data_IF_094161061804
#
_entry.id   IF_094161061804
#
_cell.length_a   1.000
_cell.length_b   1.000
_cell.length_c   1.000
_cell.angle_alpha   90.00
_cell.angle_beta   90.00
_cell.angle_gamma   90.00
#
_symmetry.space_group_name_H-M   'P 1'
#
loop_
_entity.id
_entity.type
_entity.pdbx_description
1 polymer ?
#
# COMPACT_ATOMS: atom_id res chain seq x y z
N UNK A 1 24.15 -17.47 -47.25
CA UNK A 1 22.90 -18.77 -46.70
C UNK A 1 23.49 -19.51 -47.06
N UNK A 2 23.48 -20.72 -46.11
CA UNK A 2 23.90 -22.08 -46.37
C UNK A 2 22.35 -22.61 -45.42
N UNK A 3 21.88 -23.69 -46.68
CA UNK A 3 20.67 -24.28 -46.38
C UNK A 3 21.26 -25.67 -46.44
N UNK A 4 20.91 -26.55 -45.39
CA UNK A 4 21.32 -27.91 -45.33
C UNK A 4 20.21 -28.91 -45.83
N UNK A 5 19.85 -29.12 -47.15
CA UNK A 5 18.74 -30.47 -47.03
C UNK A 5 19.66 -31.96 -46.87
N UNK A 6 18.67 -32.59 -45.99
CA UNK A 6 18.68 -33.99 -46.25
C UNK A 6 17.25 -34.75 -46.44
N UNK A 7 17.83 -35.46 -47.06
CA UNK A 7 16.09 -36.38 -47.52
C UNK A 7 17.19 -37.57 -47.69
N UNK A 8 15.98 -38.42 -46.80
CA UNK A 8 15.91 -39.33 -46.25
C UNK A 8 15.38 -40.55 -47.25
N UNK A 9 15.10 -42.08 -47.80
CA UNK A 9 14.46 -42.68 -48.56
C UNK A 9 13.20 -42.95 -48.36
N UNK A 10 12.89 -42.76 -46.72
CA UNK A 10 11.39 -42.99 -46.59
C UNK A 10 10.22 -41.75 -46.80
N UNK A 11 11.15 -40.33 -47.59
CA UNK A 11 10.52 -39.03 -47.32
C UNK A 11 10.32 -38.15 -46.43
N UNK A 12 11.04 -38.35 -45.88
CA UNK A 12 10.63 -37.07 -44.89
C UNK A 12 11.88 -36.48 -45.12
N UNK A 13 11.38 -35.08 -45.39
CA UNK A 13 12.21 -34.16 -45.22
C UNK A 13 12.39 -33.17 -43.79
N UNK A 14 13.23 -32.37 -43.64
CA UNK A 14 13.60 -31.62 -42.34
C UNK A 14 14.08 -30.53 -43.46
N UNK A 15 13.99 -29.37 -43.50
CA UNK A 15 14.71 -27.69 -43.39
C UNK A 15 14.80 -27.42 -42.20
N UNK A 16 16.13 -27.09 -41.97
CA UNK A 16 16.70 -26.34 -40.46
C UNK A 16 17.23 -25.11 -41.05
N UNK A 17 16.63 -24.01 -40.49
CA UNK A 17 16.73 -22.44 -40.82
C UNK A 17 17.40 -22.40 -39.47
N UNK A 18 18.92 -22.23 -39.18
CA UNK A 18 19.88 -22.14 -37.94
C UNK A 18 19.52 -19.84 -38.40
N UNK A 19 18.89 -19.07 -36.58
CA UNK A 19 18.80 -17.95 -37.07
C UNK A 19 20.43 -17.23 -36.59
N UNK A 20 20.70 -16.40 -38.24
CA UNK A 20 21.80 -15.61 -37.41
C UNK A 20 22.13 -13.77 -36.47
N UNK A 21 21.42 -14.81 -35.63
CA UNK A 21 21.91 -12.96 -34.45
C UNK A 21 21.70 -13.07 -33.00
N UNK A 22 22.67 -13.31 -32.02
CA UNK A 22 22.13 -13.68 -30.97
C UNK A 22 21.27 -13.03 -30.45
N UNK A 23 20.07 -13.55 -29.45
CA UNK A 23 19.04 -13.06 -29.02
C UNK A 23 19.20 -13.70 -27.40
N UNK A 24 19.73 -12.60 -26.47
CA UNK A 24 19.34 -12.98 -24.96
C UNK A 24 17.90 -13.06 -24.96
N UNK A 25 17.39 -14.25 -24.75
CA UNK A 25 15.75 -14.01 -24.51
C UNK A 25 15.13 -15.86 -23.86
N UNK A 26 15.33 -16.32 -22.54
CA UNK A 26 14.68 -17.15 -22.06
C UNK A 26 13.63 -17.94 -23.26
N UNK A 27 13.67 -19.01 -23.54
CA UNK A 27 12.65 -20.14 -24.39
C UNK A 27 11.20 -20.22 -23.64
N UNK A 28 10.46 -20.15 -23.51
CA UNK A 28 9.21 -20.19 -23.52
C UNK A 28 8.63 -21.32 -23.98
N UNK A 29 8.16 -22.65 -23.56
CA UNK A 29 8.33 -23.78 -23.96
C UNK A 29 6.38 -23.75 -23.97
N UNK A 30 5.90 -23.53 -25.23
CA UNK A 30 4.61 -24.18 -25.50
C UNK A 30 4.51 -25.44 -26.06
N UNK A 31 4.14 -26.29 -25.37
CA UNK A 31 3.50 -27.57 -25.76
C UNK A 31 2.20 -27.24 -26.66
N UNK A 32 1.64 -27.96 -27.65
CA UNK A 32 0.80 -28.08 -28.50
C UNK A 32 -0.68 -28.97 -28.46
N UNK A 33 -1.49 -28.41 -28.28
CA UNK A 33 -2.87 -29.43 -28.49
C UNK A 33 -3.97 -28.22 -29.58
N UNK A 34 -4.36 -28.50 -30.38
CA UNK A 34 -5.38 -27.89 -31.32
C UNK A 34 -6.48 -29.26 -31.53
N UNK A 35 -7.79 -28.64 -30.85
CA UNK A 35 -9.06 -30.09 -31.17
C UNK A 35 -9.70 -29.48 -32.14
N UNK A 36 -10.01 -30.81 -33.07
CA UNK A 36 -10.57 -30.34 -34.18
C UNK A 36 -12.50 -30.48 -34.15
N UNK A 37 -12.81 -29.56 -34.81
CA UNK A 37 -14.25 -29.68 -34.86
C UNK A 37 -15.55 -30.56 -34.63
N UNK A 38 -16.83 -29.45 -34.25
CA UNK A 38 -17.67 -30.19 -34.84
C UNK A 38 -18.64 -28.77 -35.25
N UNK A 39 -18.93 -29.26 -36.51
CA UNK A 39 -19.89 -28.86 -37.30
C UNK A 39 -21.62 -28.19 -36.78
N UNK A 40 -21.90 -27.12 -36.71
CA UNK A 40 -23.02 -26.84 -36.69
C UNK A 40 -23.45 -25.41 -37.39
N UNK A 41 -24.08 -25.59 -38.07
CA UNK A 41 -24.98 -24.53 -38.54
C UNK A 41 -25.81 -24.34 -38.34
N UNK A 42 -26.15 -23.37 -37.67
CA UNK A 42 -27.44 -22.81 -37.49
C UNK A 42 -27.08 -20.66 -37.55
N UNK A 43 -27.50 -19.57 -38.34
CA UNK A 43 -27.88 -18.88 -38.54
C UNK A 43 -28.18 -18.29 -37.48
N UNK A 44 -27.86 -16.57 -36.65
CA UNK A 44 -28.63 -16.08 -36.43
C UNK A 44 -26.78 -15.29 -35.72
N UNK A 45 -27.09 -14.01 -36.20
CA UNK A 45 -25.86 -13.13 -35.81
C UNK A 45 -26.41 -12.16 -34.80
N UNK A 46 -26.82 -12.67 -33.83
CA UNK A 46 -26.06 -12.54 -32.46
C UNK A 46 -24.71 -11.73 -32.40
N UNK A 47 -24.27 -11.08 -32.39
CA UNK A 47 -23.18 -10.30 -32.05
C UNK A 47 -23.05 -10.41 -30.48
N UNK A 48 -22.74 -11.38 -29.91
CA UNK A 48 -22.19 -10.93 -28.09
C UNK A 48 -21.41 -9.55 -28.37
N UNK A 49 -21.95 -8.52 -27.61
CA UNK A 49 -21.28 -7.58 -27.12
C UNK A 49 -20.35 -8.60 -26.14
N UNK A 50 -18.83 -8.71 -26.40
CA UNK A 50 -17.66 -9.30 -25.60
C UNK A 50 -17.90 -7.98 -24.17
N UNK A 51 -18.44 -8.76 -22.80
CA UNK A 51 -18.74 -8.35 -21.90
C UNK A 51 -16.92 -8.11 -21.66
N UNK A 52 -16.59 -6.82 -20.78
CA UNK A 52 -15.64 -6.78 -20.90
C UNK A 52 -15.02 -7.98 -19.46
N UNK A 53 -14.20 -8.61 -20.83
CA UNK A 53 -13.79 -9.71 -19.60
C UNK A 53 -13.25 -9.02 -18.11
N UNK A 54 -13.64 -9.39 -17.53
CA UNK A 54 -13.12 -9.32 -16.20
C UNK A 54 -11.77 -10.73 -16.00
N UNK A 55 -10.97 -9.77 -15.75
CA UNK A 55 -9.61 -10.42 -15.85
C UNK A 55 -9.71 -11.43 -14.71
N UNK A 56 -9.83 -12.35 -14.72
CA UNK A 56 -9.81 -13.62 -14.22
C UNK A 56 -8.68 -13.78 -13.53
N UNK A 57 -7.92 -13.33 -12.55
CA UNK A 57 -6.48 -13.45 -12.40
C UNK A 57 -6.81 -14.96 -11.82
N UNK A 58 -6.19 -15.92 -12.81
CA UNK A 58 -5.31 -16.63 -12.65
C UNK A 58 -4.52 -17.88 -11.93
N UNK A 59 -3.71 -16.23 -11.04
CA UNK A 59 -2.82 -16.55 -10.53
C UNK A 59 -2.55 -15.75 -8.88
N UNK A 60 -3.79 -15.65 -8.18
CA UNK A 60 -3.40 -15.58 -6.96
C UNK A 60 -3.40 -16.87 -5.99
N UNK A 61 -1.82 -17.16 -5.56
CA UNK A 61 -1.75 -18.40 -5.10
C UNK A 61 -2.23 -18.53 -3.59
N UNK A 62 -2.51 -17.34 -3.19
CA UNK A 62 -3.09 -16.27 -1.61
C UNK A 62 -4.09 -15.76 -1.82
N UNK A 63 -4.79 -15.68 -0.49
CA UNK A 63 -5.88 -15.02 -0.05
C UNK A 63 -5.23 -13.64 -0.08
N UNK A 64 -6.24 -12.44 -0.44
CA UNK A 64 -6.15 -11.13 -0.04
C UNK A 64 -5.67 -10.82 1.62
N UNK A 65 -4.66 -10.44 2.02
CA UNK A 65 -3.91 -10.06 3.23
C UNK A 65 -4.11 -8.50 3.49
N UNK A 66 -4.51 -7.65 2.44
CA UNK A 66 -4.39 -6.19 2.53
C UNK A 66 -6.00 -6.08 3.93
N UNK A 67 -7.19 -6.60 3.91
CA UNK A 67 -8.51 -6.76 5.01
C UNK A 67 -7.86 -6.86 6.37
N UNK A 68 -6.77 -7.70 6.73
CA UNK A 68 -6.16 -8.03 7.74
C UNK A 68 -5.24 -6.64 8.76
N UNK A 69 -4.30 -6.34 7.47
CA UNK A 69 -3.30 -4.66 7.92
C UNK A 69 -4.26 -3.94 7.98
N UNK A 70 -5.26 -3.64 7.26
CA UNK A 70 -6.53 -2.72 7.20
C UNK A 70 -7.35 -2.59 8.55
N UNK A 71 -7.96 -3.31 8.99
CA UNK A 71 -7.99 -4.03 10.37
C UNK A 71 -7.48 -3.90 11.15
N UNK A 72 -6.25 -4.05 11.56
CA UNK A 72 -5.78 -4.14 12.63
C UNK A 72 -5.31 -2.54 12.91
N UNK A 73 -4.73 -1.70 11.81
CA UNK A 73 -4.37 -0.02 11.53
C UNK A 73 -5.78 0.32 12.24
N UNK A 74 -6.74 0.10 11.47
CA UNK A 74 -8.20 0.89 12.14
C UNK A 74 -8.13 0.71 13.27
N UNK A 75 -8.26 -0.28 14.11
CA UNK A 75 -8.58 -1.07 15.47
C UNK A 75 -6.95 -0.37 16.46
N UNK A 76 -6.02 -0.13 16.33
CA UNK A 76 -5.21 0.50 16.90
C UNK A 76 -5.05 2.27 16.94
N UNK A 77 -5.42 3.10 15.37
CA UNK A 77 -4.99 4.29 15.21
C UNK A 77 -6.86 5.11 15.75
N UNK A 78 -7.92 4.31 15.26
CA UNK A 78 -9.11 4.87 15.68
C UNK A 78 -9.27 5.24 16.99
N UNK A 79 -9.06 4.07 17.90
CA UNK A 79 -9.07 4.43 19.25
C UNK A 79 -7.81 5.86 19.75
N UNK A 80 -6.98 5.55 19.19
CA UNK A 80 -5.62 6.48 19.80
C UNK A 80 -6.23 8.12 19.32
N UNK A 81 -6.65 7.87 17.95
CA UNK A 81 -7.49 9.46 17.72
C UNK A 81 -8.02 10.04 18.53
N UNK A 82 -9.06 9.13 19.21
CA UNK A 82 -10.41 9.60 19.66
C UNK A 82 -10.15 10.07 21.52
N UNK A 83 -8.34 9.18 21.81
CA UNK A 83 -7.90 9.89 22.82
C UNK A 83 -7.09 10.91 22.55
N UNK A 84 -6.63 11.16 21.30
CA UNK A 84 -5.87 12.72 20.83
C UNK A 84 -7.05 13.98 21.06
N UNK A 85 -7.95 13.47 20.74
CA UNK A 85 -9.58 14.47 20.74
C UNK A 85 -9.62 15.01 21.73
N UNK A 86 -9.79 13.87 22.81
CA UNK A 86 -10.24 13.62 24.11
C UNK A 86 -11.77 13.38 24.30
N UNK A 87 -12.32 12.91 22.82
CA UNK A 87 -14.07 12.81 22.93
C UNK A 87 -14.21 11.76 24.39
N UNK A 88 -15.48 12.22 24.71
CA UNK A 88 -15.81 11.39 26.19
C UNK A 88 -15.00 11.42 27.31
N UNK A 89 -14.22 12.76 27.22
CA UNK A 89 -13.25 12.27 28.31
C UNK A 89 -12.01 11.49 27.96
N UNK A 90 -11.58 10.60 26.59
CA UNK A 90 -10.86 9.70 26.56
C UNK A 90 -9.57 10.13 26.51
N UNK A 91 -8.21 9.82 26.83
CA UNK A 91 -6.50 10.40 26.87
C UNK A 91 -6.82 11.56 28.17
N UNK A 92 -7.88 11.34 29.04
CA UNK A 92 -7.30 12.25 30.04
C UNK A 92 -7.35 14.04 29.99
N UNK A 93 -7.82 14.34 28.59
CA UNK A 93 -8.00 15.72 28.62
C UNK A 93 -6.74 15.89 28.03
N UNK A 94 -5.53 15.34 28.37
CA UNK A 94 -4.07 15.79 27.91
C UNK A 94 -3.44 15.03 26.48
N UNK A 95 -4.78 13.96 26.21
CA UNK A 95 -4.49 12.86 24.96
C UNK A 95 -3.61 11.75 25.01
N UNK A 96 -3.59 11.15 26.37
CA UNK A 96 -3.17 10.11 27.01
C UNK A 96 -3.30 8.55 25.98
N UNK A 97 -2.49 8.23 25.51
CA UNK A 97 -2.66 7.13 24.60
C UNK A 97 -2.17 5.85 25.28
N UNK A 98 -2.30 5.70 26.61
CA UNK A 98 -1.95 4.54 27.67
C UNK A 98 -2.67 3.22 27.22
N UNK A 99 -4.14 3.58 26.71
CA UNK A 99 -5.30 2.41 26.69
C UNK A 99 -4.87 1.64 25.85
N UNK A 100 -3.87 2.10 24.70
CA UNK A 100 -4.28 1.72 23.11
C UNK A 100 -2.60 0.94 23.21
N UNK A 101 -1.48 1.08 24.43
CA UNK A 101 -0.83 0.16 24.17
C UNK A 101 -0.54 -1.18 23.40
N UNK A 102 -1.63 -2.14 24.27
CA UNK A 102 -2.23 -3.36 23.97
C UNK A 102 -2.13 -3.85 22.07
N UNK A 103 -3.42 -2.40 21.88
CA UNK A 103 -3.68 -2.39 20.26
C UNK A 103 -2.55 -1.93 19.39
N UNK A 104 -1.51 -0.87 19.82
CA UNK A 104 -0.19 -1.03 19.16
C UNK A 104 0.35 -2.09 18.42
N UNK A 105 0.76 -3.12 19.84
CA UNK A 105 1.16 -4.22 20.38
C UNK A 105 0.93 -5.28 19.11
N UNK A 106 -0.67 -5.34 19.24
CA UNK A 106 -1.40 -6.77 18.51
C UNK A 106 -1.94 -6.43 17.50
N UNK A 107 -2.11 -4.65 17.06
CA UNK A 107 -3.75 -5.14 16.25
C UNK A 107 -2.43 -3.98 15.45
N UNK A 108 -2.08 -2.86 16.11
CA UNK A 108 -1.51 -1.89 14.31
C UNK A 108 0.15 -2.32 14.41
N UNK A 109 1.22 -3.32 15.03
CA UNK A 109 2.35 -3.62 14.71
C UNK A 109 2.48 -5.03 14.19
N UNK A 110 1.67 -6.52 15.04
CA UNK A 110 1.67 -7.58 14.54
C UNK A 110 0.62 -7.77 12.79
N UNK A 111 -0.89 -7.26 13.14
CA UNK A 111 -1.21 -7.70 11.87
C UNK A 111 -0.86 -6.28 10.86
N UNK A 112 -0.05 -5.46 11.14
CA UNK A 112 0.00 -4.95 9.78
C UNK A 112 1.77 -5.41 9.12
N UNK A 113 2.48 -6.34 10.26
CA UNK A 113 3.80 -6.72 9.83
C UNK A 113 3.38 -8.10 8.52
N UNK A 114 2.37 -8.88 9.30
CA UNK A 114 1.96 -10.36 9.10
C UNK A 114 1.37 -9.73 7.28
N UNK A 115 0.60 -8.75 7.20
CA UNK A 115 0.01 -8.15 6.05
C UNK A 115 0.92 -7.51 5.02
N UNK A 116 2.07 -7.02 5.73
CA UNK A 116 3.13 -6.76 4.89
C UNK A 116 4.02 -7.23 4.14
N UNK A 117 4.25 -8.76 4.93
CA UNK A 117 4.83 -9.95 4.54
C UNK A 117 3.96 -10.01 3.64
N UNK A 118 2.65 -10.55 3.61
CA UNK A 118 1.99 -11.09 3.14
C UNK A 118 1.78 -10.75 1.15
N UNK A 119 1.57 -9.05 0.91
CA UNK A 119 1.84 -7.85 -0.15
C UNK A 119 2.86 -8.23 -0.62
N UNK A 120 4.34 -8.34 0.43
CA UNK A 120 5.69 -8.90 -0.04
C UNK A 120 5.50 -9.85 -0.81
N UNK A 121 5.14 -10.74 -0.42
CA UNK A 121 4.78 -13.13 -1.19
C UNK A 121 4.30 -12.44 -2.65
N UNK A 122 2.79 -11.81 -2.16
CA UNK A 122 1.99 -11.34 -3.52
C UNK A 122 2.90 -10.71 -4.89
N UNK A 123 3.70 -9.61 -4.34
CA UNK A 123 4.50 -8.80 -5.30
C UNK A 123 4.42 -7.35 -5.47
N UNK A 124 3.31 -7.29 -4.81
CA UNK A 124 2.54 -5.79 -4.54
C UNK A 124 4.19 -5.36 -3.16
N UNK A 125 4.64 -4.92 -4.07
CA UNK A 125 5.87 -4.17 -3.21
C UNK A 125 5.61 -2.72 -2.53
N UNK A 126 4.72 -2.20 -2.93
CA UNK A 126 4.60 -0.84 -2.64
C UNK A 126 3.67 -0.15 -1.26
N UNK A 127 2.33 -1.71 -1.30
CA UNK A 127 1.55 -1.62 0.19
C UNK A 127 2.25 -2.79 1.24
N UNK A 128 3.27 -3.55 0.44
CA UNK A 128 3.97 -4.38 1.89
C UNK A 128 4.93 -3.65 2.48
N UNK A 129 5.82 -2.24 1.56
CA UNK A 129 6.26 -1.18 2.46
C UNK A 129 5.50 -0.54 2.84
N UNK A 130 4.56 -0.51 2.73
CA UNK A 130 3.62 0.74 3.94
C UNK A 130 2.89 0.08 5.56
N UNK A 131 2.60 -0.90 4.89
CA UNK A 131 2.08 -1.93 6.13
C UNK A 131 3.10 -2.19 6.88
N UNK A 132 4.72 -2.86 6.68
CA UNK A 132 5.66 -2.69 7.17
C UNK A 132 6.15 -1.85 8.26
N UNK A 133 6.22 -0.65 7.61
CA UNK A 133 6.14 0.54 8.06
C UNK A 133 5.89 1.18 9.11
N UNK A 134 4.38 1.13 9.14
CA UNK A 134 3.19 1.36 9.58
C UNK A 134 3.05 0.55 11.02
N UNK A 135 3.51 -0.87 10.57
CA UNK A 135 3.59 -1.65 11.92
C UNK A 135 4.94 -1.60 12.52
N UNK A 136 5.75 -1.14 12.27
CA UNK A 136 6.59 -0.72 12.83
C UNK A 136 6.42 0.74 13.66
N UNK A 137 6.05 1.07 12.88
CA UNK A 137 5.41 2.51 13.81
C UNK A 137 4.98 2.58 14.83
N UNK A 138 3.50 1.87 15.05
CA UNK A 138 3.00 1.43 16.35
C UNK A 138 3.49 0.91 17.37
N UNK A 139 4.88 -0.42 16.45
CA UNK A 139 5.03 -0.63 17.57
C UNK A 139 6.46 -0.23 18.60
N UNK A 140 6.91 0.97 17.67
CA UNK A 140 7.73 1.59 18.47
C UNK A 140 7.23 2.77 19.23
N UNK A 141 6.25 2.98 18.62
CA UNK A 141 4.74 4.04 19.65
C UNK A 141 4.42 3.72 21.20
N UNK A 142 3.90 2.41 20.87
CA UNK A 142 3.93 1.42 21.93
C UNK A 142 4.93 1.25 23.13
N UNK A 143 6.16 0.70 22.33
CA UNK A 143 7.73 0.26 23.12
C UNK A 143 7.60 1.68 24.17
N UNK A 144 7.70 3.18 23.74
CA UNK A 144 8.01 4.28 24.29
C UNK A 144 7.16 4.45 25.43
N UNK A 145 5.78 3.72 25.31
CA UNK A 145 4.60 4.33 26.66
C UNK A 145 4.70 2.86 27.31
N UNK A 146 5.15 1.81 27.23
CA UNK A 146 5.60 0.97 28.54
C UNK A 146 6.31 1.28 29.39
N UNK A 147 5.99 1.69 30.23
CA UNK A 147 7.00 2.49 31.60
C UNK A 147 8.52 1.08 31.46
N UNK A 148 8.24 0.02 31.76
CA UNK A 148 9.49 -1.13 31.45
C UNK A 148 10.48 -0.72 31.24
N UNK A 149 10.36 0.34 29.78
CA UNK A 149 11.32 0.62 28.85
C UNK A 149 12.20 1.66 29.32
N UNK A 150 11.13 2.12 30.31
CA UNK A 150 11.67 3.92 30.90
C UNK A 150 12.65 4.79 30.04
N UNK A 151 11.77 5.13 28.57
CA UNK A 151 12.34 6.34 27.68
C UNK A 151 12.94 7.36 28.17
N UNK A 152 12.38 7.86 29.14
CA UNK A 152 12.30 9.53 29.69
C UNK A 152 14.08 9.27 30.48
N UNK A 153 14.04 8.13 31.21
CA UNK A 153 15.63 8.42 32.65
C UNK A 153 16.90 8.46 32.13
N UNK A 154 16.99 8.21 30.13
CA UNK A 154 17.98 7.96 29.69
C UNK A 154 18.61 9.71 29.30
N UNK A 155 17.64 10.75 29.55
CA UNK A 155 17.88 12.13 29.14
C UNK A 155 18.28 13.25 30.94
N UNK A 156 18.42 12.56 32.14
CA UNK A 156 18.88 12.69 33.25
C UNK A 156 18.16 12.23 34.36
N UNK A 157 18.70 12.74 35.16
CA UNK A 157 17.92 12.91 36.37
C UNK A 157 16.69 14.03 37.07
N UNK A 158 17.16 15.21 36.52
CA UNK A 158 15.94 15.93 36.83
C UNK A 158 14.57 15.89 35.46
N UNK A 159 13.45 15.32 36.35
CA UNK A 159 12.63 14.88 35.69
C UNK A 159 12.05 15.55 35.17
N UNK A 160 12.07 17.14 35.04
CA UNK A 160 11.12 18.21 34.09
C UNK A 160 11.74 18.46 33.69
N UNK A 161 13.55 18.62 33.44
CA UNK A 161 14.39 18.95 31.94
C UNK A 161 14.31 17.79 30.74
N UNK A 162 14.49 15.94 32.10
CA UNK A 162 14.39 14.88 30.88
C UNK A 162 13.12 14.17 30.36
N UNK A 163 11.99 14.95 30.51
CA UNK A 163 10.54 14.82 30.22
C UNK A 163 10.37 15.64 28.87
N UNK A 164 11.22 17.45 28.81
CA UNK A 164 11.20 18.16 27.54
C UNK A 164 12.32 18.03 27.01
N UNK A 165 13.07 17.07 26.91
CA UNK A 165 14.29 16.52 26.58
C UNK A 165 13.83 15.35 25.21
N UNK A 166 12.83 14.22 26.35
CA UNK A 166 12.23 13.36 25.66
C UNK A 166 11.40 13.81 24.32
N UNK A 167 10.65 14.63 24.79
CA UNK A 167 9.73 15.11 23.80
C UNK A 167 9.97 15.74 22.58
N UNK A 168 10.91 16.93 22.96
CA UNK A 168 11.79 17.38 21.64
C UNK A 168 12.43 15.97 20.87
N UNK A 169 13.02 15.17 21.21
CA UNK A 169 13.33 14.23 21.02
C UNK A 169 12.50 13.10 19.79
N UNK A 170 11.32 12.81 20.54
CA UNK A 170 10.31 12.14 20.13
C UNK A 170 9.57 11.98 19.28
N UNK A 171 9.45 14.11 18.79
CA UNK A 171 9.21 14.72 17.74
C UNK A 171 9.52 14.62 16.49
N UNK A 172 11.21 14.18 16.43
CA UNK A 172 12.02 14.00 15.59
C UNK A 172 11.44 12.96 14.83
N UNK A 173 11.19 11.86 15.39
CA UNK A 173 10.26 10.43 14.92
C UNK A 173 8.83 10.96 13.70
N UNK A 174 8.24 11.28 14.56
CA UNK A 174 6.99 12.48 13.92
C UNK A 174 7.83 13.03 12.80
N UNK A 175 8.25 13.91 12.89
CA UNK A 175 8.58 14.57 11.15
C UNK A 175 9.16 13.76 10.17
N UNK A 176 9.56 13.05 10.96
CA UNK A 176 10.61 12.04 9.49
C UNK A 176 9.69 11.04 8.88
N UNK A 177 8.84 11.00 10.02
CA UNK A 177 6.87 10.19 9.60
C UNK A 177 6.15 10.77 8.60
N UNK A 178 6.19 11.99 8.86
CA UNK A 178 5.29 12.90 7.99
C UNK A 178 6.21 12.82 6.41
N UNK A 179 7.57 13.38 6.48
CA UNK A 179 8.24 13.03 4.99
C UNK A 179 7.80 12.02 4.73
N UNK A 180 8.06 10.57 5.42
CA UNK A 180 7.63 9.48 4.25
C UNK A 180 6.59 9.02 3.73
N UNK A 181 5.48 9.72 5.12
CA UNK A 181 3.83 9.51 4.15
C UNK A 181 3.72 10.58 2.94
N UNK A 182 4.57 11.72 3.31
CA UNK A 182 4.49 12.42 2.07
C UNK A 182 5.11 11.95 0.77
N UNK A 183 6.12 10.77 1.05
CA UNK A 183 6.44 10.06 -0.51
C UNK A 183 5.62 8.69 -0.67
N UNK A 184 5.12 8.59 0.02
CA UNK A 184 3.54 7.59 -0.26
C UNK A 184 2.87 8.00 -0.71
N UNK A 185 2.09 9.62 -0.59
CA UNK A 185 1.20 10.69 -1.09
C UNK A 185 1.34 10.38 -2.69
N UNK A 186 2.68 10.77 -2.59
CA UNK A 186 3.24 11.12 -3.89
C UNK A 186 2.89 9.94 -5.03
N UNK A 187 3.70 8.52 -4.32
CA UNK A 187 3.67 7.43 -5.02
C UNK A 187 1.96 6.96 -4.52
N UNK A 188 0.81 7.12 -3.97
CA UNK A 188 -0.21 6.58 -4.18
C UNK A 188 -1.39 7.40 -5.08
N UNK A 189 -1.09 8.82 -6.11
CA UNK A 189 -1.05 9.03 -7.49
C UNK A 189 -1.62 8.01 -8.50
N UNK A 190 -0.89 6.94 -8.41
CA UNK A 190 -0.82 5.72 -9.40
C UNK A 190 -2.41 4.92 -8.80
N UNK A 191 -2.64 4.77 -7.57
CA UNK A 191 -3.28 4.34 -6.91
C UNK A 191 -4.87 4.59 -7.30
N UNK A 192 -5.44 5.49 -6.43
CA UNK A 192 -6.73 5.58 -6.26
C UNK A 192 -6.96 6.64 -5.40
N UNK A 193 -8.01 7.77 -5.98
CA UNK A 193 -7.78 8.72 -4.82
C UNK A 193 -8.26 8.75 -3.53
N UNK A 194 -8.85 7.71 -2.71
CA UNK A 194 -8.98 7.19 -1.47
C UNK A 194 -7.73 7.12 -1.08
N UNK A 195 -6.40 6.33 -1.21
CA UNK A 195 -5.55 6.11 -1.06
C UNK A 195 -4.48 7.86 -0.79
N UNK A 196 -4.71 8.74 -1.95
CA UNK A 196 -4.12 9.72 -2.45
C UNK A 196 -4.44 10.71 -0.78
N UNK A 197 -6.31 10.61 -0.50
CA UNK A 197 -6.54 11.66 0.37
C UNK A 197 -6.13 11.17 2.10
N UNK A 198 -6.06 10.04 1.96
CA UNK A 198 -5.34 9.33 3.16
C UNK A 198 -4.05 9.47 3.40
N UNK A 199 -3.21 9.47 2.43
CA UNK A 199 -1.86 9.37 2.76
C UNK A 199 -1.73 10.86 3.23
N UNK A 200 -2.41 11.82 2.16
CA UNK A 200 -2.15 13.41 2.48
C UNK A 200 -3.11 13.69 3.86
N UNK A 201 -3.52 13.47 4.70
CA UNK A 201 -4.43 13.60 6.00
C UNK A 201 -3.02 13.28 7.04
N UNK A 202 -2.73 12.00 6.90
CA UNK A 202 -1.48 11.94 7.67
C UNK A 202 -0.43 12.23 7.64
N UNK A 203 0.08 12.79 6.11
CA UNK A 203 0.95 13.87 6.27
C UNK A 203 0.93 15.24 6.82
N UNK A 204 -0.06 15.83 7.05
CA UNK A 204 -0.45 16.64 7.97
C UNK A 204 -0.79 16.50 9.42
N UNK A 205 -1.16 15.31 9.36
CA UNK A 205 -1.23 14.62 11.00
C UNK A 205 0.00 14.46 11.34
N UNK A 206 1.15 13.44 11.05
CA UNK A 206 2.49 13.56 11.92
C UNK A 206 3.26 14.96 12.27
N UNK A 207 3.18 15.56 11.39
CA UNK A 207 4.18 17.23 11.88
C UNK A 207 2.93 18.06 12.37
N UNK A 208 2.26 17.86 12.73
CA UNK A 208 1.11 18.49 14.07
C UNK A 208 1.12 17.81 15.60
N UNK A 209 1.18 16.66 15.29
CA UNK A 209 1.45 16.01 16.45
C UNK A 209 2.64 16.08 16.88
N UNK A 210 3.87 16.32 15.75
CA UNK A 210 5.51 16.94 16.33
C UNK A 210 5.30 18.16 17.01
N UNK A 211 4.70 19.08 16.40
CA UNK A 211 4.49 20.43 17.15
C UNK A 211 3.72 20.07 18.42
N UNK A 212 2.86 19.29 18.77
CA UNK A 212 2.15 19.23 20.21
C UNK A 212 3.82 19.16 21.20
N UNK A 213 4.41 17.95 20.76
CA UNK A 213 5.70 17.70 21.44
C UNK A 213 6.80 18.73 21.79
N UNK A 214 6.93 19.25 20.46
CA UNK A 214 7.69 20.31 20.73
C UNK A 214 7.18 21.83 21.73
N UNK A 215 5.89 22.24 21.39
CA UNK A 215 5.34 23.12 22.88
C UNK A 215 5.40 22.32 24.16
N UNK A 216 4.83 20.98 24.05
CA UNK A 216 4.92 20.21 25.54
C UNK A 216 6.52 20.61 26.07
N UNK A 217 7.21 20.02 25.38
CA UNK A 217 9.01 20.53 25.63
C UNK A 217 9.08 22.17 26.25
N UNK A 218 8.47 22.93 25.69
CA UNK A 218 8.48 24.58 25.86
C UNK A 218 7.83 24.93 27.45
N UNK A 219 7.28 23.89 27.90
CA UNK A 219 6.13 24.06 28.92
C UNK A 219 4.47 24.49 28.30
N UNK A 220 4.58 25.08 26.93
CA UNK A 220 2.83 25.71 26.56
C UNK A 220 1.98 24.78 25.88
N UNK A 221 1.38 24.15 27.14
CA UNK A 221 0.05 23.13 27.66
C UNK A 221 -0.63 23.62 26.55
N UNK A 222 -1.38 24.91 26.54
CA UNK A 222 -2.31 25.38 25.78
C UNK A 222 -2.48 25.47 24.23
N UNK A 223 -0.83 25.67 23.51
CA UNK A 223 -0.68 25.35 22.62
C UNK A 223 -0.27 23.87 21.82
N UNK A 224 0.59 23.17 22.84
CA UNK A 224 0.31 21.72 22.49
C UNK A 224 -0.96 21.06 22.36
N UNK A 225 -2.09 21.23 23.33
CA UNK A 225 -3.28 21.12 23.12
C UNK A 225 -3.80 21.37 21.49
N UNK A 226 -3.67 22.70 21.15
CA UNK A 226 -4.12 23.15 19.80
C UNK A 226 -3.52 21.93 18.51
N UNK A 227 -2.33 21.95 18.61
CA UNK A 227 -1.85 20.91 17.68
C UNK A 227 -2.16 19.68 18.15
N UNK A 228 -2.46 18.96 19.00
CA UNK A 228 -2.34 17.57 19.70
C UNK A 228 -3.90 17.52 18.66
N UNK A 229 -5.35 18.16 19.24
CA UNK A 229 -6.33 18.45 18.34
C UNK A 229 -6.36 18.16 16.95
N UNK A 230 -5.86 19.09 16.47
CA UNK A 230 -5.62 19.47 14.87
C UNK A 230 -5.18 18.13 14.26
N UNK A 231 -3.94 17.35 14.86
CA UNK A 231 -3.52 16.09 14.34
C UNK A 231 -4.75 14.85 14.44
N UNK A 232 -5.35 15.06 15.77
CA UNK A 232 -6.28 14.12 16.11
C UNK A 232 -7.30 14.83 14.98
N UNK A 233 -7.41 15.24 14.72
CA UNK A 233 -8.59 15.80 13.52
C UNK A 233 -8.41 15.27 12.01
N UNK A 234 -6.96 15.16 11.17
CA UNK A 234 -6.42 14.99 10.68
C UNK A 234 -6.31 13.01 10.26
N UNK A 235 -5.62 13.19 11.62
CA UNK A 235 -6.21 11.33 12.08
C UNK A 235 -7.11 10.68 11.67
N UNK A 236 -7.96 11.48 12.48
CA UNK A 236 -9.50 10.89 12.06
C UNK A 236 -9.88 11.13 10.54
N UNK A 237 -10.37 11.81 10.24
CA UNK A 237 -10.35 12.44 8.71
C UNK A 237 -9.62 10.99 7.85
N UNK A 238 -8.25 11.09 7.94
CA UNK A 238 -7.60 9.49 7.36
C UNK A 238 -8.50 8.02 7.45
N UNK A 239 -8.75 8.20 9.16
CA UNK A 239 -9.41 6.70 9.62
C UNK A 239 -10.64 6.44 9.27
N UNK A 240 -11.29 7.74 8.74
CA UNK A 240 -12.97 7.69 8.21
C UNK A 240 -12.71 7.10 7.03
N UNK A 241 -12.11 7.44 6.44
CA UNK A 241 -11.37 6.95 4.61
C UNK A 241 -11.26 5.25 4.79
N UNK A 242 -10.32 5.27 5.54
CA UNK A 242 -9.45 3.75 6.05
C UNK A 242 -10.69 2.84 6.02
N UNK A 243 -12.13 3.19 7.33
CA UNK A 243 -12.48 2.35 7.05
C UNK A 243 -13.68 2.27 6.10
N UNK A 244 -13.89 3.22 5.21
CA UNK A 244 -14.67 2.93 3.54
C UNK A 244 -13.78 1.77 2.43
N UNK A 245 -12.19 1.86 2.64
CA UNK A 245 -11.92 1.18 2.02
C UNK A 245 -11.24 -0.36 3.21
N UNK A 246 -11.27 -0.32 3.98
CA UNK A 246 -11.93 -1.97 5.08
C UNK A 246 -12.88 -2.38 4.64
N UNK A 247 -14.01 -1.70 4.71
CA UNK A 247 -15.53 -2.35 3.98
C UNK A 247 -15.28 -2.96 2.39
N UNK A 248 -14.47 -2.31 1.78
CA UNK A 248 -14.14 -2.38 0.03
C UNK A 248 -14.10 -3.48 0.30
N UNK A 249 -12.56 -3.51 1.15
CA UNK A 249 -11.83 -4.85 1.24
C UNK A 249 -12.73 -6.31 1.49
N UNK A 250 -13.25 -6.00 2.38
CA UNK A 250 -14.40 -6.83 2.71
C UNK A 250 -15.21 -7.44 1.75
N UNK A 251 -15.46 -6.68 1.53
CA UNK A 251 -16.97 -6.86 0.42
C UNK A 251 -16.28 -7.57 -1.00
N UNK A 252 -15.19 -7.19 -1.54
CA UNK A 252 -14.37 -7.64 -2.43
C UNK A 252 -13.92 -9.45 -1.74
N UNK A 253 -14.02 -9.63 -0.92
CA UNK A 253 -13.12 -10.74 -0.45
C UNK A 253 -14.05 -11.48 -0.24
N UNK A 254 -16.08 -11.76 -0.22
CA UNK A 254 -16.85 -12.27 -0.09
C UNK A 254 -17.57 -12.40 -1.22
N UNK A 255 -17.11 -11.79 -2.52
CA UNK A 255 -17.19 -11.62 -3.80
C UNK A 255 -18.92 -11.15 -4.01
N UNK A 256 -19.07 -10.01 -3.05
CA UNK A 256 -20.24 -9.35 -3.22
C UNK A 256 -20.45 -8.54 -3.96
N UNK A 257 -21.62 -8.71 -4.48
CA UNK A 257 -22.49 -7.85 -6.09
C UNK A 257 -22.39 -6.45 -6.30
N UNK A 258 -22.17 -6.03 -4.46
CA UNK A 258 -22.07 -4.44 -4.92
C UNK A 258 -20.36 -3.72 -4.40
N UNK A 259 -19.71 -3.28 -5.59
CA UNK A 259 -18.24 -2.77 -5.38
C UNK A 259 -18.42 -1.46 -4.63
N UNK A 260 -17.59 -0.67 -4.00
CA UNK A 260 -17.20 0.51 -3.26
C UNK A 260 -16.44 1.16 -4.15
N UNK A 261 -16.96 2.45 -4.94
CA UNK A 261 -15.89 3.05 -5.84
C UNK A 261 -15.07 3.63 -5.25
N UNK A 262 -13.69 3.45 -5.11
CA UNK A 262 -12.52 3.85 -4.80
C UNK A 262 -11.76 5.26 -5.25
N UNK A 263 -12.09 5.46 -6.33
CA UNK A 263 -11.84 6.19 -7.76
C UNK A 263 -10.54 6.17 -8.01
N UNK A 264 -10.35 5.00 -9.27
CA UNK A 264 -9.15 4.49 -9.69
C UNK A 264 -8.72 6.02 -10.72
N UNK A 265 -7.40 5.85 -10.44
CA UNK A 265 -6.43 7.02 -10.77
C UNK A 265 -5.63 6.35 -11.73
N UNK A 266 -5.62 4.89 -11.83
CA UNK A 266 -4.24 4.36 -12.72
C UNK A 266 -4.70 4.71 -14.52
N UNK A 267 -5.64 5.44 -15.05
CA UNK A 267 -6.72 5.59 -15.85
C UNK A 267 -5.87 7.21 -16.09
N UNK A 268 -5.92 7.74 -15.74
CA UNK A 268 -5.33 9.60 -15.21
C UNK A 268 -3.55 8.89 -15.64
N UNK A 269 -3.05 8.51 -14.69
CA UNK A 269 -1.63 8.18 -14.37
C UNK A 269 -0.99 7.39 -14.86
N UNK A 270 -0.94 7.06 -16.41
CA UNK A 270 -0.25 5.92 -16.90
C UNK A 270 1.16 5.58 -16.47
N UNK A 271 1.56 4.35 -16.27
CA UNK A 271 2.49 3.56 -16.01
C UNK A 271 3.99 3.84 -16.94
N UNK A 272 4.85 3.75 -16.51
CA UNK A 272 6.07 3.89 -17.21
C UNK A 272 6.18 2.68 -18.07
N UNK A 273 5.91 2.08 -18.03
CA UNK A 273 6.29 0.77 -19.09
C UNK A 273 5.49 1.33 -19.71
N UNK A 274 3.55 1.61 -19.72
CA UNK A 274 3.43 2.45 -21.31
C UNK A 274 3.60 3.36 -21.88
N UNK A 275 4.21 4.63 -20.92
CA UNK A 275 4.93 5.59 -21.39
C UNK A 275 5.97 5.14 -22.58
N UNK A 276 7.03 4.16 -21.86
CA UNK A 276 7.96 3.90 -22.94
C UNK A 276 7.50 3.02 -24.12
N UNK A 277 6.60 2.13 -23.81
CA UNK A 277 5.71 1.14 -25.01
C UNK A 277 5.62 2.10 -26.24
N UNK A 278 4.20 3.27 -26.14
CA UNK A 278 3.78 4.49 -26.69
C UNK A 278 5.32 5.55 -27.58
N UNK A 279 6.30 5.64 -26.75
CA UNK A 279 7.63 6.48 -27.29
C UNK A 279 8.21 5.48 -28.14
N UNK A 280 8.05 4.38 -27.94
CA UNK A 280 9.13 3.34 -28.67
C UNK A 280 7.92 2.78 -29.64
N UNK A 281 6.91 2.96 -29.72
CA UNK A 281 5.84 2.90 -30.95
C UNK A 281 5.99 4.29 -31.79
N UNK A 282 6.08 4.94 -31.74
CA UNK A 282 6.62 6.45 -32.10
C UNK A 282 7.44 6.67 -32.59
N UNK A 283 8.78 5.81 -31.78
CA UNK A 283 10.20 6.03 -32.77
C UNK A 283 10.55 5.09 -33.72
N UNK A 284 9.80 3.81 -33.55
CA UNK A 284 9.24 3.15 -35.06
C UNK A 284 8.96 3.74 -35.80
N UNK A 285 7.87 4.16 -35.80
CA UNK A 285 7.10 4.71 -36.97
C UNK A 285 7.85 5.87 -37.66
N UNK A 286 8.34 6.70 -37.07
CA UNK A 286 9.64 7.58 -37.81
C UNK A 286 10.88 7.41 -38.66
N UNK A 287 11.11 5.98 -38.06
CA UNK A 287 12.55 5.48 -38.88
C UNK A 287 12.39 4.82 -40.08
N UNK A 288 10.85 4.47 -40.21
CA UNK A 288 10.36 3.47 -41.48
C UNK A 288 10.08 4.67 -42.69
N UNK A 289 10.81 6.12 -43.35
CA UNK A 289 11.19 6.70 -43.70
C UNK A 289 12.39 6.79 -44.48
#
# INVERSE_FOLDING_TARGET
MSELHFTSPDGLTIDLRLPEHPTDAVPEYRSTISPRKTTNQHDERAYPLPLPSVPVNIHRRFGNPTPVGLGGFLLANTPATIMLLGWHGAGGRNGNESAAIGTFFYLGCLLEILCGIGEWINGETFNAAVFLILGGYFGASGAVMVPFHNAISGYGTDATAAEATYHDSYAMLLIFMGVLLLFFTIASVRLDICHVVLFACFTVCFPCLATSYFYMADGNEATARIFRIWGGIFSLAGSVILWYLFLGSLLESVDFPYLLPVGDLSTYVKGRTEYLGRRRHKTSMSCGL
#
